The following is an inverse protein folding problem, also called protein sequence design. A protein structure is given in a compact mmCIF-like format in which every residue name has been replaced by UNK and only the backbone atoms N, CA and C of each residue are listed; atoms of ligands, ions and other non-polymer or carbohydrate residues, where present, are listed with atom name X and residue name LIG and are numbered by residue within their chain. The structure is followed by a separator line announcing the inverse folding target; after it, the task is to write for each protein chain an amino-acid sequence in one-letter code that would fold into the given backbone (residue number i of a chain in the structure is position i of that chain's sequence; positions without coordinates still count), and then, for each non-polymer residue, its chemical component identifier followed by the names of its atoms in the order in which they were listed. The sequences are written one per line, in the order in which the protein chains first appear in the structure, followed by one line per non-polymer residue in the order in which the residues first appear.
data_IF_426531930656
#
_entry.id   IF_426531930656
#
_cell.length_a   1.000
_cell.length_b   1.000
_cell.length_c   1.000
_cell.angle_alpha   90.00
_cell.angle_beta   90.00
_cell.angle_gamma   90.00
#
_symmetry.space_group_name_H-M   'P 1'
#
loop_
_entity.id
_entity.type
_entity.pdbx_description
1 polymer ?
#
# COMPACT_ATOMS: atom_id res chain seq x y z
N UNK A 1 27.67 25.47 -55.50
CA UNK A 1 26.81 25.00 -54.22
C UNK A 1 26.48 25.80 -53.31
N UNK A 2 24.98 25.30 -52.90
CA UNK A 2 24.37 26.52 -52.27
C UNK A 2 24.57 26.12 -50.50
N UNK A 3 25.46 27.05 -50.12
CA UNK A 3 26.03 26.45 -48.51
C UNK A 3 24.86 26.37 -47.55
N UNK A 4 24.01 27.20 -47.73
CA UNK A 4 22.62 27.74 -46.70
C UNK A 4 21.45 25.97 -47.06
N UNK A 5 21.61 25.16 -48.03
CA UNK A 5 20.88 23.77 -48.39
C UNK A 5 21.42 22.84 -47.72
N UNK A 6 22.78 22.61 -47.79
CA UNK A 6 23.71 21.84 -47.31
C UNK A 6 23.31 21.75 -45.83
N UNK A 7 23.91 22.85 -44.70
CA UNK A 7 23.22 23.41 -43.82
C UNK A 7 22.41 22.85 -42.91
N UNK A 8 21.21 22.86 -43.90
CA UNK A 8 19.73 22.75 -43.35
C UNK A 8 19.69 21.21 -43.72
N UNK A 9 20.43 20.29 -44.54
CA UNK A 9 20.53 19.07 -44.73
C UNK A 9 21.09 18.30 -43.19
N UNK A 10 22.37 18.91 -43.24
CA UNK A 10 22.77 18.11 -41.90
C UNK A 10 22.23 18.53 -40.54
N UNK A 11 21.69 19.49 -40.25
CA UNK A 11 20.94 19.93 -39.11
C UNK A 11 20.19 19.16 -38.84
N UNK A 12 18.88 18.62 -40.23
CA UNK A 12 17.77 18.14 -40.29
C UNK A 12 18.14 16.23 -39.73
N UNK A 13 19.65 16.11 -40.52
CA UNK A 13 20.21 14.61 -40.13
C UNK A 13 20.77 14.35 -38.66
N UNK A 14 21.58 15.52 -37.89
CA UNK A 14 21.29 15.09 -36.78
C UNK A 14 20.42 14.76 -35.93
N UNK A 15 19.09 16.09 -35.90
CA UNK A 15 18.08 15.53 -35.37
C UNK A 15 17.55 14.05 -35.72
N UNK A 16 17.45 13.79 -36.83
CA UNK A 16 17.08 12.68 -37.20
C UNK A 16 17.73 11.41 -36.09
N UNK A 17 19.15 11.45 -36.42
CA UNK A 17 19.72 10.43 -35.98
C UNK A 17 19.73 10.54 -34.06
N UNK A 18 19.76 11.94 -33.79
CA UNK A 18 19.49 11.61 -31.99
C UNK A 18 17.57 11.35 -31.79
N UNK A 19 17.05 11.32 -32.51
CA UNK A 19 15.46 10.62 -32.11
C UNK A 19 15.58 9.45 -32.42
N UNK A 20 15.97 8.88 -33.70
CA UNK A 20 16.24 7.38 -33.23
C UNK A 20 17.15 6.84 -32.32
N UNK A 21 18.31 7.79 -31.89
CA UNK A 21 18.76 6.89 -30.68
C UNK A 21 18.03 6.82 -29.89
N UNK A 22 17.36 7.83 -29.25
CA UNK A 22 16.41 7.80 -28.10
C UNK A 22 15.08 7.20 -28.17
N UNK A 23 14.66 6.95 -29.21
CA UNK A 23 13.67 5.62 -29.75
C UNK A 23 14.34 4.05 -29.43
N UNK A 24 15.39 4.61 -29.63
CA UNK A 24 15.92 2.97 -29.80
C UNK A 24 16.24 2.73 -27.71
N UNK A 25 16.64 3.58 -27.28
CA UNK A 25 16.93 3.57 -26.04
C UNK A 25 15.72 3.16 -25.02
N UNK A 26 14.96 3.90 -25.39
CA UNK A 26 13.28 3.44 -24.66
C UNK A 26 12.69 2.49 -24.99
N UNK A 27 13.09 2.00 -26.23
CA UNK A 27 12.64 0.80 -26.52
C UNK A 27 13.52 -0.36 -25.90
N UNK A 28 14.55 -0.25 -24.79
CA UNK A 28 14.81 -1.47 -24.32
C UNK A 28 14.46 -2.02 -23.46
N UNK A 29 14.48 -3.06 -23.02
CA UNK A 29 13.77 -3.99 -22.71
C UNK A 29 14.17 -3.52 -20.78
N UNK A 30 14.97 -3.31 -20.53
CA UNK A 30 15.85 -2.57 -19.30
C UNK A 30 15.03 -1.46 -18.46
N UNK A 31 14.53 -0.39 -19.76
CA UNK A 31 13.88 0.58 -19.27
C UNK A 31 12.79 0.56 -19.01
N UNK A 32 12.05 -0.36 -19.50
CA UNK A 32 10.62 -0.95 -19.65
C UNK A 32 10.40 -1.75 -18.19
N UNK A 33 11.78 -2.16 -18.07
CA UNK A 33 11.42 -3.23 -16.75
C UNK A 33 11.44 -2.04 -15.68
N UNK A 34 12.08 -1.29 -15.58
CA UNK A 34 12.44 -0.12 -14.54
C UNK A 34 11.42 0.86 -14.46
N UNK A 35 10.66 1.16 -15.54
CA UNK A 35 9.56 1.59 -15.44
C UNK A 35 8.42 0.58 -14.93
N UNK A 36 8.32 -0.41 -15.52
CA UNK A 36 7.06 -1.20 -14.50
C UNK A 36 7.77 -1.72 -13.36
N UNK A 37 8.87 -1.51 -12.96
CA UNK A 37 9.32 -1.39 -11.40
C UNK A 37 8.56 -0.05 -10.83
N UNK A 38 8.43 1.13 -11.54
CA UNK A 38 8.25 2.07 -10.81
C UNK A 38 6.17 2.56 -10.78
N UNK A 39 6.15 1.76 -11.94
CA UNK A 39 3.91 1.42 -11.45
C UNK A 39 3.53 0.07 -11.31
N UNK A 40 4.15 -0.73 -11.01
CA UNK A 40 3.82 -1.89 -10.35
C UNK A 40 3.45 -1.52 -8.85
N UNK A 41 2.01 -1.64 -8.81
CA UNK A 41 1.28 -0.99 -7.55
C UNK A 41 2.23 -1.88 -6.45
N UNK A 42 3.15 -0.97 -6.14
CA UNK A 42 3.56 -1.49 -4.47
C UNK A 42 3.19 -1.86 -3.33
N UNK A 43 2.96 -2.94 -3.41
CA UNK A 43 2.40 -4.10 -2.12
C UNK A 43 3.62 -3.58 -0.60
N UNK A 44 3.00 -2.38 -0.42
CA UNK A 44 3.48 -1.94 0.49
C UNK A 44 3.71 -2.59 2.00
N UNK A 45 4.15 -3.23 2.52
CA UNK A 45 4.62 -4.47 3.86
C UNK A 45 4.39 -2.94 4.97
N UNK A 46 2.90 -2.94 5.79
CA UNK A 46 3.06 -2.03 6.94
C UNK A 46 3.30 -2.90 8.20
N UNK A 47 3.73 -2.98 9.14
CA UNK A 47 3.85 -2.92 10.41
C UNK A 47 2.85 -2.33 11.37
N UNK A 48 1.83 -2.22 11.59
CA UNK A 48 0.98 -1.48 12.29
C UNK A 48 0.83 -1.62 13.79
N UNK A 49 1.29 -2.64 14.37
CA UNK A 49 1.39 -3.04 15.56
C UNK A 49 3.16 -2.32 16.76
N UNK A 50 2.80 -1.83 17.81
CA UNK A 50 3.56 -0.79 18.17
C UNK A 50 5.29 -2.36 18.54
N UNK A 51 6.00 -1.48 18.58
CA UNK A 51 7.22 -2.34 18.88
C UNK A 51 7.14 -3.12 20.33
N UNK A 52 7.16 -4.54 20.25
CA UNK A 52 7.23 -5.68 21.38
C UNK A 52 5.81 -5.46 21.90
N UNK A 53 4.64 -6.16 21.14
CA UNK A 53 3.52 -6.07 21.94
C UNK A 53 3.27 -7.03 22.91
N UNK A 54 2.70 -6.55 24.20
CA UNK A 54 2.38 -7.53 25.14
C UNK A 54 0.99 -7.95 25.39
N UNK A 55 0.17 -7.08 24.80
CA UNK A 55 -1.57 -7.25 24.82
C UNK A 55 -1.96 -6.91 23.64
N UNK A 56 -3.57 -7.61 23.69
CA UNK A 56 -4.11 -7.06 22.78
C UNK A 56 -5.49 -7.30 22.95
N UNK A 57 -5.99 -6.11 23.06
CA UNK A 57 -7.32 -5.59 23.35
C UNK A 57 -8.40 -5.89 22.44
N UNK A 58 -9.62 -6.92 21.84
CA UNK A 58 -10.66 -6.61 21.05
C UNK A 58 -11.64 -5.49 21.69
N UNK A 59 -11.79 -4.47 20.44
CA UNK A 59 -13.24 -3.54 20.90
C UNK A 59 -14.60 -3.70 21.23
N UNK A 60 -15.04 -4.07 22.06
CA UNK A 60 -16.52 -4.73 22.25
C UNK A 60 -17.51 -4.33 21.43
N UNK A 61 -17.72 -3.67 20.72
CA UNK A 61 -18.48 -3.07 19.71
C UNK A 61 -18.06 -4.21 18.08
N UNK A 62 -16.79 -4.19 18.23
CA UNK A 62 -16.31 -5.26 17.48
C UNK A 62 -16.52 -6.83 17.37
N UNK A 63 -16.54 -7.57 18.39
CA UNK A 63 -16.79 -8.99 18.88
C UNK A 63 -17.82 -9.73 18.22
N UNK A 64 -18.74 -9.21 17.73
CA UNK A 64 -19.69 -9.48 17.11
C UNK A 64 -19.71 -10.18 15.36
N UNK A 65 -18.39 -9.59 14.98
CA UNK A 65 -18.08 -9.31 13.33
C UNK A 65 -16.62 -10.20 13.44
N UNK A 66 -16.19 -10.28 14.58
CA UNK A 66 -14.15 -11.40 14.70
C UNK A 66 -15.09 -12.62 14.51
N UNK A 67 -14.34 -13.69 13.60
CA UNK A 67 -14.18 -15.08 13.68
C UNK A 67 -14.61 -15.58 15.22
N UNK A 68 -15.12 -16.06 15.92
CA UNK A 68 -14.60 -16.89 16.81
C UNK A 68 -13.59 -17.79 17.15
N UNK A 69 -12.83 -18.10 15.87
CA UNK A 69 -11.29 -18.49 16.46
C UNK A 69 -10.59 -17.70 17.64
N UNK A 70 -10.40 -16.05 17.29
CA UNK A 70 -9.50 -15.46 17.15
C UNK A 70 -9.95 -15.01 18.97
N UNK A 71 -11.36 -14.84 18.85
CA UNK A 71 -11.65 -14.16 20.16
C UNK A 71 -11.00 -14.89 21.25
N UNK A 72 -10.44 -16.51 21.38
CA UNK A 72 -9.82 -17.12 22.66
C UNK A 72 -8.27 -17.54 22.17
N UNK A 73 -8.00 -16.20 21.28
CA UNK A 73 -6.31 -16.72 20.63
C UNK A 73 -5.58 -15.96 21.42
N UNK A 74 -4.19 -16.46 22.08
CA UNK A 74 -3.49 -15.53 22.60
C UNK A 74 -2.70 -14.13 21.80
N UNK A 75 -2.62 -13.26 22.40
CA UNK A 75 -2.21 -11.73 21.80
C UNK A 75 -0.43 -11.89 20.73
N UNK A 76 -0.16 -12.92 21.82
CA UNK A 76 1.15 -12.93 20.72
C UNK A 76 1.04 -13.45 19.43
N UNK A 77 0.25 -14.67 19.16
CA UNK A 77 -0.16 -15.17 18.33
C UNK A 77 -1.27 -14.35 17.19
N UNK A 78 -1.86 -13.37 17.45
CA UNK A 78 -2.64 -12.28 17.08
C UNK A 78 -1.77 -11.30 16.37
N UNK A 79 -1.01 -11.01 17.45
CA UNK A 79 0.16 -10.08 16.89
C UNK A 79 1.26 -10.80 15.92
N UNK A 80 1.78 -11.90 15.93
CA UNK A 80 2.37 -12.04 14.65
C UNK A 80 1.55 -13.01 13.40
N UNK A 81 0.62 -12.62 13.73
CA UNK A 81 -0.54 -13.26 11.98
C UNK A 81 -0.95 -11.99 11.39
N UNK A 82 -1.31 -11.25 12.54
CA UNK A 82 -1.95 -9.71 12.10
C UNK A 82 -0.95 -8.41 11.71
N UNK A 83 -0.35 -8.67 12.82
CA UNK A 83 0.53 -6.99 12.83
C UNK A 83 1.52 -6.53 11.73
N UNK A 84 1.81 -7.89 10.63
CA UNK A 84 1.99 -6.91 9.38
C UNK A 84 1.20 -7.49 8.11
N UNK A 85 0.78 -6.56 7.71
CA UNK A 85 -0.42 -6.33 6.53
C UNK A 85 0.78 -5.75 5.30
N UNK A 86 -0.19 -6.03 4.50
CA UNK A 86 0.08 -5.74 3.04
C UNK A 86 -1.00 -4.56 2.68
N UNK A 87 -0.58 -3.69 2.55
CA UNK A 87 -1.10 -2.43 1.82
C UNK A 87 -1.62 -2.45 0.63
N UNK A 88 -2.55 -2.12 0.09
CA UNK A 88 -3.01 -2.33 -1.15
C UNK A 88 -3.49 -0.50 -0.79
N UNK A 89 -2.96 0.04 -2.43
CA UNK A 89 -3.19 1.54 -2.26
C UNK A 89 -5.00 1.99 -2.37
N UNK A 90 -5.15 2.89 -2.33
CA UNK A 90 -6.60 3.38 -2.01
C UNK A 90 -7.13 4.40 -2.63
N UNK A 91 -6.96 4.26 -4.35
CA UNK A 91 -7.29 5.34 -4.82
C UNK A 91 -8.45 6.57 -4.31
N UNK A 92 -8.41 7.78 -4.14
CA UNK A 92 -8.40 8.85 -3.49
C UNK A 92 -9.63 8.80 -2.83
N UNK A 93 -10.35 8.56 -1.73
CA UNK A 93 -11.31 8.43 -0.96
C UNK A 93 -12.22 9.15 -0.47
N UNK A 94 -12.76 10.14 -0.72
CA UNK A 94 -13.32 11.40 -0.33
C UNK A 94 -13.43 10.61 1.32
N UNK A 95 -12.37 12.06 1.92
CA UNK A 95 -12.16 11.21 3.03
C UNK A 95 -13.06 11.73 4.42
N UNK A 96 -14.07 12.65 3.56
CA UNK A 96 -14.90 13.45 4.43
C UNK A 96 -16.18 12.71 5.10
N UNK A 97 -16.43 11.56 4.58
CA UNK A 97 -17.66 10.63 4.45
C UNK A 97 -17.11 9.01 4.98
N UNK A 98 -16.30 9.22 5.74
CA UNK A 98 -16.13 7.20 5.61
C UNK A 98 -15.59 7.39 7.53
N UNK A 99 -17.24 6.69 8.41
CA UNK A 99 -16.65 6.27 10.14
C UNK A 99 -16.40 4.87 9.52
N UNK A 100 -15.03 5.09 10.19
CA UNK A 100 -14.08 3.63 10.55
C UNK A 100 -14.86 3.58 12.39
N UNK A 101 -14.13 2.22 12.71
CA UNK A 101 -14.92 1.62 13.88
C UNK A 101 -13.78 1.09 14.35
N UNK A 102 -13.06 1.47 15.60
CA UNK A 102 -12.27 0.71 16.34
C UNK A 102 -12.30 -1.09 16.82
N UNK A 103 -11.53 -1.57 16.23
CA UNK A 103 -11.61 -3.22 15.95
C UNK A 103 -10.91 -4.05 16.73
N UNK A 104 -8.95 -3.68 17.02
CA UNK A 104 -8.70 -4.07 17.66
C UNK A 104 -7.72 -3.36 18.35
N UNK A 105 -7.61 -2.93 19.49
CA UNK A 105 -5.62 -2.18 20.17
C UNK A 105 -4.59 -2.92 19.92
N UNK A 106 -3.65 -3.01 19.88
CA UNK A 106 -2.49 -3.82 20.35
C UNK A 106 -1.80 -2.35 21.17
N UNK A 107 -1.46 -3.06 22.63
CA UNK A 107 -0.69 -2.26 23.55
C UNK A 107 1.08 -3.02 23.90
N UNK A 108 2.01 -2.00 23.55
CA UNK A 108 3.45 -2.48 24.08
C UNK A 108 3.57 -2.75 25.43
N UNK A 109 5.57 -3.20 25.74
CA UNK A 109 5.24 -3.00 27.37
C UNK A 109 5.87 -1.93 27.66
N UNK A 110 5.41 -0.56 26.87
CA UNK A 110 6.31 0.68 26.91
C UNK A 110 4.52 1.17 27.22
N UNK A 111 3.45 0.80 27.00
CA UNK A 111 1.77 1.48 27.15
C UNK A 111 1.67 2.28 26.22
N UNK A 112 2.54 2.11 24.92
CA UNK A 112 2.04 2.51 23.59
C UNK A 112 0.89 1.97 23.43
N UNK A 113 -0.14 2.80 22.75
CA UNK A 113 -0.96 1.81 22.37
C UNK A 113 -1.61 2.31 20.90
N UNK A 114 -1.55 1.12 20.15
CA UNK A 114 -2.48 1.30 18.86
C UNK A 114 -3.19 0.74 18.14
N UNK A 115 -4.36 1.69 17.23
CA UNK A 115 -5.42 0.94 17.28
C UNK A 115 -5.61 0.93 15.44
N UNK A 116 -6.07 -0.34 15.71
CA UNK A 116 -7.03 -0.95 13.79
C UNK A 116 -8.05 -0.48 14.04
N UNK A 117 -8.43 0.23 13.26
CA UNK A 117 -9.97 0.61 12.92
C UNK A 117 -10.51 0.36 11.68
N UNK A 118 -11.78 -0.03 11.53
CA UNK A 118 -12.51 -0.74 10.59
C UNK A 118 -13.22 -0.03 9.93
N UNK A 119 -13.61 0.21 8.51
CA UNK A 119 -14.83 0.79 7.54
C UNK A 119 -15.75 -0.81 7.09
N UNK A 120 -16.69 -1.18 7.16
CA UNK A 120 -17.36 -2.03 6.81
C UNK A 120 -17.31 -1.89 5.32
N UNK A 121 -18.46 -0.73 5.05
CA UNK A 121 -19.51 -0.32 3.85
C UNK A 121 -18.07 -0.14 2.82
N UNK A 122 -17.44 -0.10 2.87
CA UNK A 122 -15.98 0.33 2.16
C UNK A 122 -14.89 -0.61 1.79
N UNK A 123 -15.11 -1.36 3.10
CA UNK A 123 -13.87 -2.85 3.37
C UNK A 123 -12.07 -2.25 3.90
N UNK A 124 -12.72 -0.98 3.96
CA UNK A 124 -11.22 -0.15 4.64
C UNK A 124 -11.06 -0.15 5.85
N UNK A 125 -9.25 -0.13 5.84
CA UNK A 125 -9.05 -0.37 7.07
C UNK A 125 -7.98 0.88 7.75
N UNK A 126 -8.11 1.52 9.05
CA UNK A 126 -6.99 3.07 9.26
C UNK A 126 -6.37 2.78 10.29
N UNK A 127 -5.06 3.03 10.47
CA UNK A 127 -4.37 2.94 11.53
C UNK A 127 -3.48 4.58 11.55
N UNK A 128 -3.67 4.84 12.54
CA UNK A 128 -3.02 6.64 12.88
C UNK A 128 -2.84 7.42 11.18
N UNK A 129 -4.10 7.34 11.48
CA UNK A 129 -4.34 8.09 9.78
C UNK A 129 -4.45 7.99 8.60
N UNK A 130 -4.02 6.75 8.91
CA UNK A 130 -3.65 5.98 7.27
C UNK A 130 -4.43 5.23 6.51
N UNK A 131 -5.33 5.08 5.79
CA UNK A 131 -6.41 4.41 5.40
C UNK A 131 -5.95 3.77 4.24
N UNK A 132 -6.03 2.09 4.20
CA UNK A 132 -5.56 1.16 3.24
C UNK A 132 -6.70 -0.10 2.91
N UNK A 133 -6.28 -0.47 2.02
CA UNK A 133 -7.06 -2.10 1.80
C UNK A 133 -6.12 -3.05 2.04
N UNK A 134 -6.38 -3.92 3.13
CA UNK A 134 -5.71 -5.55 3.16
C UNK A 134 -5.93 -6.16 2.35
N UNK A 135 -5.01 -6.78 1.57
CA UNK A 135 -4.99 -7.99 0.72
C UNK A 135 -5.61 -9.26 0.95
N UNK A 136 -5.07 -9.69 2.24
CA UNK A 136 -6.09 -10.80 2.95
C UNK A 136 -5.78 -11.24 4.92
N UNK A 137 -4.72 -10.79 4.89
CA UNK A 137 -4.67 -10.95 6.46
C UNK A 137 -5.75 -10.59 7.63
N UNK A 138 -5.88 -9.41 7.12
CA UNK A 138 -6.96 -8.60 8.10
C UNK A 138 -8.14 -9.14 7.06
N UNK A 139 -8.46 -9.53 6.22
CA UNK A 139 -9.43 -10.10 5.94
C UNK A 139 -9.92 -11.62 6.92
N UNK A 140 -9.12 -12.08 6.69
CA UNK A 140 -9.17 -13.32 7.86
C UNK A 140 -9.83 -12.70 8.89
N UNK A 141 -9.61 -11.91 9.85
CA UNK A 141 -10.15 -11.52 10.95
C UNK A 141 -11.61 -11.24 11.10
N UNK A 142 -12.02 -11.20 10.33
CA UNK A 142 -13.56 -10.37 10.49
C UNK A 142 -14.24 -11.80 9.39
N UNK A 143 -15.59 -11.62 9.52
CA UNK A 143 -16.74 -12.54 9.20
C UNK A 143 -17.31 -12.30 7.56
N UNK A 144 -17.48 -12.49 6.74
CA UNK A 144 -18.12 -11.81 5.64
C UNK A 144 -19.42 -11.23 6.18
#
# INVERSE_FOLDING_TARGET
MNKKLIFKVLVLAIFLSLVFGVMNFLSSSSFRKDLNGLFVSDKRRMNWCPDHVVDVVWELNSTSKIENAWLTTDAQKIATTFCSIVMEPVDIVDKDVVQFFPLLTAISAEGKKITLEWNKEKGLFKVQEISFKSTESLKKLIQP
#
